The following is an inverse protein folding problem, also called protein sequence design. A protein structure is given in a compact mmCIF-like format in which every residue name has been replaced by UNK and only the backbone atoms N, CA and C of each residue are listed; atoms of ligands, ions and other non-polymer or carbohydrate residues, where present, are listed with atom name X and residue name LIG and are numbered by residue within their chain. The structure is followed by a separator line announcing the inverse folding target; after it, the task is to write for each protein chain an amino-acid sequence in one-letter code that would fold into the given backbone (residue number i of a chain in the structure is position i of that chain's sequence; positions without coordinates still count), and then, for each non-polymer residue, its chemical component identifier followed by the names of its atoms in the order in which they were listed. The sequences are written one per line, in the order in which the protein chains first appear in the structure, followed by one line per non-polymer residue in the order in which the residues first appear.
data_IF_263958423578
#
_entry.id   IF_263958423578
#
_cell.length_a   1.000
_cell.length_b   1.000
_cell.length_c   1.000
_cell.angle_alpha   90.00
_cell.angle_beta   90.00
_cell.angle_gamma   90.00
#
_symmetry.space_group_name_H-M   'P 1'
#
loop_
_entity.id
_entity.type
_entity.pdbx_description
1 polymer ?
#
# COMPACT_ATOMS: atom_id res chain seq x y z
N UNK A 1 -18.14 23.47 14.39
CA UNK A 1 -17.49 22.68 14.96
C UNK A 1 -16.69 21.76 14.08
N UNK A 2 -15.17 21.56 13.43
CA UNK A 2 -14.93 20.62 12.71
C UNK A 2 -15.43 19.09 12.68
N UNK A 3 -15.70 18.51 12.23
CA UNK A 3 -16.03 17.27 12.54
C UNK A 3 -15.01 16.08 12.19
N UNK A 4 -14.14 16.09 12.86
CA UNK A 4 -12.71 15.22 13.20
C UNK A 4 -13.25 13.80 12.17
N UNK A 5 -12.77 13.28 11.24
CA UNK A 5 -13.51 11.61 10.86
C UNK A 5 -12.40 10.85 11.45
N UNK A 6 -10.88 10.77 11.87
CA UNK A 6 -10.06 10.19 12.16
C UNK A 6 -9.41 10.78 13.37
N UNK A 7 -9.02 10.31 14.58
CA UNK A 7 -8.01 10.95 15.69
C UNK A 7 -7.09 11.39 14.56
N UNK A 8 -6.04 12.74 15.01
CA UNK A 8 -4.96 13.01 14.37
C UNK A 8 -4.02 11.97 14.51
N UNK A 9 -4.27 11.39 16.05
CA UNK A 9 -3.07 10.66 16.67
C UNK A 9 -3.12 9.26 16.03
N UNK A 10 -4.28 8.85 15.81
CA UNK A 10 -4.10 7.07 14.70
C UNK A 10 -3.91 7.42 13.33
N UNK A 11 -4.33 8.78 13.00
CA UNK A 11 -3.95 8.63 11.52
C UNK A 11 -2.22 9.02 11.17
N UNK A 12 -1.67 9.91 12.10
CA UNK A 12 0.04 10.38 12.21
C UNK A 12 0.39 8.92 12.59
N UNK A 13 0.07 7.85 13.45
CA UNK A 13 0.46 6.78 13.57
C UNK A 13 0.44 5.93 12.26
N UNK A 14 -0.74 5.78 11.28
CA UNK A 14 -1.05 4.99 10.62
C UNK A 14 0.01 5.24 9.45
N UNK A 15 0.45 6.78 8.81
CA UNK A 15 0.95 7.37 7.76
C UNK A 15 2.36 6.88 8.13
N UNK A 16 3.00 7.25 9.56
CA UNK A 16 4.41 6.81 10.05
C UNK A 16 4.58 5.14 9.23
N UNK A 17 3.93 4.35 10.09
CA UNK A 17 3.59 2.84 10.31
C UNK A 17 3.80 2.86 8.49
N UNK A 18 2.94 3.12 7.82
CA UNK A 18 2.98 2.71 6.12
C UNK A 18 4.53 3.36 6.05
N UNK A 19 4.60 3.91 6.03
CA UNK A 19 6.52 3.92 5.87
C UNK A 19 6.95 3.17 6.09
N UNK A 20 7.41 2.27 6.83
CA UNK A 20 8.10 1.17 7.32
C UNK A 20 8.01 -0.27 6.55
N UNK A 21 6.62 0.14 5.25
CA UNK A 21 6.44 -1.22 4.23
C UNK A 21 7.75 -0.55 3.37
N UNK A 22 8.23 0.41 3.03
CA UNK A 22 9.06 -0.03 2.18
C UNK A 22 10.60 0.74 2.82
N UNK A 23 10.76 0.82 4.22
CA UNK A 23 11.66 1.58 4.60
C UNK A 23 12.15 0.52 5.94
N UNK A 24 11.94 -0.67 6.39
CA UNK A 24 11.76 -1.71 7.48
C UNK A 24 12.87 -0.81 8.55
N UNK A 25 13.67 -0.17 8.78
CA UNK A 25 14.60 0.32 9.61
C UNK A 25 13.93 1.50 9.98
N UNK A 26 13.06 2.30 10.11
CA UNK A 26 12.40 2.84 10.60
C UNK A 26 11.59 2.55 11.27
N UNK A 27 11.70 0.97 11.67
CA UNK A 27 10.61 0.68 12.76
C UNK A 27 8.73 0.91 13.20
N UNK A 28 9.11 0.61 14.89
CA UNK A 28 7.59 0.88 14.82
C UNK A 28 7.49 2.35 15.64
N UNK A 29 7.18 3.18 15.04
CA UNK A 29 6.13 4.67 15.36
C UNK A 29 6.51 4.82 16.67
N UNK A 30 7.53 5.70 17.22
CA UNK A 30 7.40 5.64 18.85
C UNK A 30 6.19 6.95 19.06
N UNK A 31 5.11 6.87 19.78
CA UNK A 31 3.62 7.75 19.92
C UNK A 31 3.99 8.45 21.24
N UNK A 32 5.28 8.23 21.80
CA UNK A 32 5.58 9.46 22.84
C UNK A 32 5.99 10.94 22.06
N UNK A 33 5.93 10.82 21.27
CA UNK A 33 6.81 11.86 20.50
C UNK A 33 5.23 13.01 19.85
N UNK A 34 4.54 12.53 20.07
CA UNK A 34 3.06 13.37 19.43
C UNK A 34 1.99 13.19 20.45
N UNK A 35 1.62 12.03 21.31
CA UNK A 35 0.75 11.16 21.94
C UNK A 35 0.47 12.30 23.45
N UNK A 36 -0.83 13.62 23.72
CA UNK A 36 -0.66 13.29 25.46
C UNK A 36 -0.88 12.48 26.19
N UNK A 37 -1.44 10.65 25.72
CA UNK A 37 -2.05 9.69 26.00
C UNK A 37 -1.03 9.01 25.79
N UNK A 38 0.16 8.92 25.44
CA UNK A 38 0.55 7.21 25.20
C UNK A 38 0.68 5.84 25.36
N UNK A 39 -0.18 5.60 26.82
CA UNK A 39 -0.52 4.42 27.16
C UNK A 39 -1.76 4.02 26.53
N UNK A 40 -3.07 4.70 26.00
CA UNK A 40 -3.74 4.39 25.24
C UNK A 40 -3.74 4.24 23.85
N UNK A 41 -3.31 4.42 22.93
CA UNK A 41 -2.29 4.32 21.71
C UNK A 41 -1.50 2.61 21.85
N UNK A 42 -0.71 2.66 22.72
CA UNK A 42 0.23 1.64 23.13
C UNK A 42 -0.53 0.38 23.20
N UNK A 43 -1.61 0.03 23.22
CA UNK A 43 -2.89 -0.93 23.24
C UNK A 43 -2.85 -1.50 22.34
N UNK A 44 -3.11 -0.45 20.67
CA UNK A 44 -2.96 -0.46 19.82
C UNK A 44 -1.84 -0.47 18.86
N UNK A 45 -1.27 -0.17 18.90
CA UNK A 45 0.38 -0.18 18.24
C UNK A 45 0.98 -1.18 18.66
N UNK A 46 1.27 -2.28 20.00
CA UNK A 46 2.03 -3.27 19.83
C UNK A 46 0.85 -4.46 19.20
N UNK A 47 -0.74 -4.84 19.13
CA UNK A 47 -0.89 -5.57 18.77
C UNK A 47 -0.67 -5.78 16.69
N UNK A 48 -0.83 -3.77 16.51
CA UNK A 48 -0.41 -3.88 15.00
C UNK A 48 0.95 -3.81 14.90
N UNK A 49 1.47 -3.75 15.69
CA UNK A 49 3.08 -4.04 15.36
C UNK A 49 3.62 -5.92 15.32
N UNK A 50 2.79 -6.68 15.79
CA UNK A 50 2.47 -8.15 15.57
C UNK A 50 1.77 -8.44 14.33
N UNK A 51 0.89 -7.54 13.82
CA UNK A 51 0.16 -7.24 12.23
C UNK A 51 1.37 -7.14 11.21
N UNK A 52 2.67 -6.79 11.71
CA UNK A 52 3.47 -5.77 10.32
C UNK A 52 2.94 -4.71 9.56
N UNK A 53 3.70 -3.94 9.19
CA UNK A 53 3.20 -3.08 8.14
C UNK A 53 2.81 -3.51 7.12
N UNK A 54 3.40 -4.59 5.91
CA UNK A 54 3.16 -4.58 5.11
C UNK A 54 1.31 -5.90 5.78
N UNK A 55 1.03 -5.84 6.07
CA UNK A 55 -0.22 -7.04 6.79
C UNK A 55 -1.12 -5.76 6.64
N UNK A 56 -0.81 -4.34 7.57
CA UNK A 56 -1.33 -3.12 7.24
C UNK A 56 -2.05 -2.52 6.18
N UNK A 57 -1.21 -2.57 5.45
CA UNK A 57 -1.14 -1.71 3.82
C UNK A 57 -2.64 -2.98 3.02
N UNK A 58 -2.40 -4.22 3.55
CA UNK A 58 -2.81 -4.99 2.82
C UNK A 58 -4.80 -4.84 3.78
N UNK A 59 -5.33 -4.38 4.28
CA UNK A 59 -6.22 -4.84 5.39
C UNK A 59 -6.06 -4.81 6.67
N UNK A 60 -5.12 -5.41 7.40
CA UNK A 60 -5.25 -6.25 8.26
C UNK A 60 -4.94 -5.37 9.89
N UNK A 61 -5.52 -4.38 9.74
CA UNK A 61 -5.98 -3.31 11.05
C UNK A 61 -6.10 -4.03 12.36
N UNK A 62 -5.65 -3.91 12.97
CA UNK A 62 -5.74 -4.26 14.66
C UNK A 62 -7.07 -4.09 15.26
N UNK A 63 -8.34 -4.54 15.85
CA UNK A 63 -9.50 -4.49 16.59
C UNK A 63 -9.14 -2.92 17.07
N UNK A 64 -7.76 -3.04 17.91
CA UNK A 64 -7.69 -1.57 18.66
C UNK A 64 -7.74 -0.46 18.36
N UNK A 65 -7.70 0.10 17.19
CA UNK A 65 -7.48 1.17 16.58
C UNK A 65 -9.05 1.64 15.98
N UNK A 66 -10.09 0.21 16.02
CA UNK A 66 -11.30 0.45 16.13
C UNK A 66 -12.17 1.22 17.74
N UNK A 67 -11.54 0.46 18.69
CA UNK A 67 -11.71 0.99 19.85
C UNK A 67 -11.69 2.11 20.14
N UNK A 68 -10.28 2.54 19.92
CA UNK A 68 -9.34 3.96 20.35
C UNK A 68 -10.57 5.25 19.25
N UNK A 69 -11.04 5.29 17.98
CA UNK A 69 -11.80 5.63 17.30
C UNK A 69 -13.08 5.71 17.93
N UNK A 70 -13.58 4.54 18.70
CA UNK A 70 -15.17 4.67 18.95
C UNK A 70 -15.05 5.47 20.57
N UNK A 71 -14.08 5.61 21.34
CA UNK A 71 -14.17 6.03 22.08
C UNK A 71 -13.44 8.06 22.05
N UNK A 72 -13.00 8.23 20.79
CA UNK A 72 -12.77 9.13 20.49
C UNK A 72 -14.38 10.29 19.91
N UNK A 73 -15.15 9.24 19.29
CA UNK A 73 -16.15 9.74 19.27
C UNK A 73 -17.32 9.93 20.10
N UNK A 74 -17.10 8.98 20.97
CA UNK A 74 -18.21 9.14 22.54
C UNK A 74 -17.68 10.37 22.80
N UNK A 75 -16.13 10.69 23.00
CA UNK A 75 -16.34 11.90 23.62
C UNK A 75 -16.34 13.41 23.02
N UNK A 76 -16.06 13.18 21.68
CA UNK A 76 -16.36 14.17 21.15
C UNK A 76 -17.81 14.15 20.72
N UNK A 77 -18.87 13.68 21.11
CA UNK A 77 -20.61 13.21 20.76
C UNK A 77 -20.71 12.86 19.52
N UNK A 78 -20.08 12.80 18.37
CA UNK A 78 -19.98 11.85 17.09
C UNK A 78 -21.31 10.61 17.36
N UNK A 79 -21.78 11.12 15.75
CA UNK A 79 -22.83 9.90 15.90
C UNK A 79 -22.59 8.85 15.03
N UNK A 80 -21.47 8.96 14.70
CA UNK A 80 -20.83 8.40 13.35
C UNK A 80 -19.93 6.90 14.21
N UNK A 81 -20.11 5.71 13.37
CA UNK A 81 -19.65 4.44 13.29
C UNK A 81 -18.35 4.21 13.65
N UNK A 82 -18.01 3.70 14.63
CA UNK A 82 -16.29 3.50 14.57
C UNK A 82 -16.38 1.90 13.50
N UNK A 83 -17.32 1.28 13.54
CA UNK A 83 -17.23 0.03 12.47
C UNK A 83 -17.13 0.47 11.27
N UNK A 84 -17.89 1.32 10.59
CA UNK A 84 -17.83 1.98 9.47
C UNK A 84 -16.94 2.45 9.12
N UNK A 85 -16.37 3.57 10.28
CA UNK A 85 -14.92 3.86 10.15
C UNK A 85 -13.99 2.93 9.68
N UNK A 86 -13.88 1.90 10.11
CA UNK A 86 -12.72 0.56 10.40
C UNK A 86 -12.61 0.10 8.98
N UNK A 87 -14.26 0.01 8.46
CA UNK A 87 -14.36 -0.38 6.96
C UNK A 87 -14.16 0.13 5.88
N UNK A 88 -14.26 1.45 6.34
CA UNK A 88 -13.88 2.19 5.11
C UNK A 88 -12.34 2.50 4.72
N UNK A 89 -11.72 2.51 5.87
CA UNK A 89 -9.95 2.68 6.81
C UNK A 89 -9.52 1.04 5.72
N UNK A 90 -9.68 0.14 5.65
CA UNK A 90 -9.21 -0.76 5.08
C UNK A 90 -9.92 -1.16 3.70
N UNK A 91 -10.58 -0.54 3.39
CA UNK A 91 -10.62 -0.26 1.68
C UNK A 91 -9.68 0.15 1.33
N UNK A 92 -9.77 1.74 2.13
CA UNK A 92 -8.61 2.81 1.28
C UNK A 92 -6.92 1.93 1.49
N UNK A 93 -6.75 1.24 2.49
CA UNK A 93 -5.63 0.81 2.61
C UNK A 93 -5.26 -0.10 1.90
N UNK A 94 -6.64 -1.10 1.11
CA UNK A 94 -6.30 -2.07 0.02
C UNK A 94 -6.40 -1.09 -1.51
N UNK A 95 -7.00 -0.17 -1.68
CA UNK A 95 -6.42 0.23 -2.51
C UNK A 95 -5.75 0.95 -2.67
N UNK A 96 -4.88 1.72 -1.67
CA UNK A 96 -3.73 1.85 -2.22
C UNK A 96 -2.57 1.03 -2.13
N UNK A 97 -2.59 0.03 -1.50
CA UNK A 97 -1.97 -1.05 -2.00
C UNK A 97 -1.73 -1.86 -3.60
N UNK A 98 -3.49 -1.88 -3.87
CA UNK A 98 -3.26 -2.00 -5.33
C UNK A 98 -2.56 -1.08 -6.15
N UNK A 99 -2.94 0.26 -5.84
CA UNK A 99 -1.96 1.43 -6.71
C UNK A 99 -1.13 0.98 -6.40
N UNK A 100 -0.27 1.19 -5.85
CA UNK A 100 0.90 0.71 -5.22
C UNK A 100 1.87 -0.28 -6.11
N UNK A 101 1.02 -1.70 -6.12
CA UNK A 101 0.93 -2.56 -7.34
C UNK A 101 1.41 -2.15 -8.80
N UNK A 102 0.04 -1.82 -9.21
CA UNK A 102 -0.46 -1.04 -10.18
C UNK A 102 1.25 -0.35 -11.08
N UNK A 103 1.59 0.59 -10.22
CA UNK A 103 2.26 1.73 -10.75
C UNK A 103 3.62 0.64 -10.95
N UNK A 104 3.91 -0.52 -9.82
CA UNK A 104 5.00 -1.17 -10.19
C UNK A 104 4.76 -1.57 -11.43
N UNK A 105 3.69 -2.44 -11.57
CA UNK A 105 4.14 -2.77 -12.84
C UNK A 105 4.02 -2.41 -14.25
N UNK A 106 3.75 -1.16 -14.20
CA UNK A 106 3.23 0.02 -15.09
C UNK A 106 4.75 0.38 -15.46
N UNK A 107 5.55 0.74 -14.55
CA UNK A 107 7.42 0.89 -14.63
C UNK A 107 7.97 -0.31 -15.20
N UNK A 108 7.86 -1.71 -14.59
CA UNK A 108 8.12 -2.96 -15.18
C UNK A 108 7.80 -3.29 -16.60
N UNK A 109 6.84 -3.17 -17.23
CA UNK A 109 6.42 -3.51 -17.90
C UNK A 109 5.48 -2.33 -19.09
N UNK A 110 6.03 -1.63 -19.05
CA UNK A 110 6.17 0.01 -19.69
C UNK A 110 6.37 -0.60 -20.77
N UNK A 111 6.20 -0.47 -22.28
CA UNK A 111 6.55 -0.69 -23.31
C UNK A 111 8.12 0.78 -23.66
N UNK A 112 8.02 1.72 -22.83
CA UNK A 112 8.98 2.72 -22.98
C UNK A 112 10.26 1.90 -22.20
N UNK A 113 10.41 0.89 -21.43
CA UNK A 113 11.18 0.18 -20.76
C UNK A 113 12.62 0.21 -21.53
N UNK A 114 13.66 -0.17 -21.47
CA UNK A 114 15.19 0.13 -22.20
C UNK A 114 14.50 -1.35 -22.31
N UNK A 115 14.62 -2.06 -21.69
CA UNK A 115 14.47 -3.49 -21.87
C UNK A 115 13.79 -4.37 -23.28
N UNK A 116 12.64 -4.00 -22.81
CA UNK A 116 11.62 -4.50 -23.62
C UNK A 116 12.04 -3.43 -25.42
N UNK A 117 12.13 -2.31 -25.23
CA UNK A 117 12.92 -1.63 -26.05
C UNK A 117 14.06 -2.58 -27.35
N UNK A 118 14.58 -3.07 -26.54
CA UNK A 118 15.98 -3.73 -26.81
C UNK A 118 15.16 -4.80 -27.47
N UNK A 119 14.85 -5.47 -26.84
CA UNK A 119 14.09 -6.84 -26.86
C UNK A 119 13.26 -6.98 -28.60
N UNK A 120 12.54 -5.57 -28.36
CA UNK A 120 11.67 -5.44 -30.00
C UNK A 120 12.81 -5.12 -30.27
N UNK A 121 13.35 -4.40 -31.06
CA UNK A 121 14.83 -4.55 -32.02
C UNK A 121 15.67 -5.50 -32.25
N UNK A 122 15.67 -6.67 -31.52
CA UNK A 122 16.34 -7.67 -31.19
C UNK A 122 15.47 -8.92 -32.30
N UNK A 123 13.67 -8.69 -31.89
CA UNK A 123 12.81 -9.59 -32.33
C UNK A 123 12.75 -8.83 -34.54
N UNK A 124 12.70 -7.46 -34.25
CA UNK A 124 12.62 -7.10 -35.54
C UNK A 124 13.63 -7.46 -36.59
N UNK A 125 15.01 -7.40 -35.58
CA UNK A 125 16.33 -7.78 -36.53
C UNK A 125 15.89 -9.43 -37.29
N UNK A 126 15.61 -10.18 -36.11
CA UNK A 126 15.39 -11.38 -36.75
C UNK A 126 14.24 -11.83 -38.05
N UNK A 127 13.13 -11.09 -37.68
CA UNK A 127 12.07 -10.69 -38.83
C UNK A 127 12.92 -10.43 -39.83
N UNK A 128 13.51 -9.25 -39.72
CA UNK A 128 13.90 -8.85 -41.08
C UNK A 128 15.03 -10.48 -41.93
N UNK A 129 15.84 -10.92 -41.44
CA UNK A 129 16.55 -11.85 -41.57
C UNK A 129 16.17 -12.87 -42.03
N UNK A 130 14.80 -13.36 -41.38
CA UNK A 130 14.10 -14.42 -41.80
C UNK A 130 13.24 -14.11 -42.95
N UNK A 131 12.71 -12.87 -42.99
CA UNK A 131 12.18 -12.25 -44.43
C UNK A 131 13.15 -11.94 -45.21
N UNK A 132 14.30 -11.78 -45.62
CA UNK A 132 15.47 -12.01 -46.52
C UNK A 132 15.92 -13.63 -46.56
N UNK A 133 16.02 -14.37 -45.75
CA UNK A 133 16.52 -15.69 -46.25
C UNK A 133 15.18 -15.89 -47.46
N UNK A 134 14.07 -15.66 -47.03
CA UNK A 134 13.03 -15.91 -48.61
C UNK A 134 12.64 -17.31 -47.93
N UNK A 135 12.41 -18.73 -49.36
CA UNK A 135 12.08 -19.72 -49.10
C UNK A 135 13.10 -20.74 -49.05
N UNK A 136 14.45 -19.93 -48.96
CA UNK A 136 15.53 -21.20 -48.51
C UNK A 136 15.02 -22.14 -47.25
N UNK A 137 15.17 -21.67 -46.17
CA UNK A 137 14.58 -22.35 -45.27
C UNK A 137 13.13 -23.30 -44.84
N UNK A 138 12.28 -23.60 -46.25
CA UNK A 138 11.34 -23.64 -45.88
C UNK A 138 11.48 -25.03 -46.90
N UNK A 139 10.91 -26.29 -46.05
CA UNK A 139 11.27 -28.14 -46.94
C UNK A 139 10.39 -28.03 -48.06
N UNK A 140 11.43 -28.59 -49.00
CA UNK A 140 10.90 -28.59 -49.97
C UNK A 140 9.74 -29.76 -50.54
N UNK A 141 8.81 -29.14 -50.94
CA UNK A 141 7.45 -30.32 -51.27
C UNK A 141 8.30 -31.56 -52.01
#
# INVERSE_FOLDING_TARGET
MQTQQTSPEIEAFLFEYLKTVRQPSLGVPNVRAWSRRPHLFQSAISPQAKLGAQGLLEGLVSLKWRHLQALLFSYIGSKKSANLWASRLIQQLIRIGHYMWKDRNRLAHSEDSSWYTARKREIDIGIREQFAMGLMDIPKR
#
